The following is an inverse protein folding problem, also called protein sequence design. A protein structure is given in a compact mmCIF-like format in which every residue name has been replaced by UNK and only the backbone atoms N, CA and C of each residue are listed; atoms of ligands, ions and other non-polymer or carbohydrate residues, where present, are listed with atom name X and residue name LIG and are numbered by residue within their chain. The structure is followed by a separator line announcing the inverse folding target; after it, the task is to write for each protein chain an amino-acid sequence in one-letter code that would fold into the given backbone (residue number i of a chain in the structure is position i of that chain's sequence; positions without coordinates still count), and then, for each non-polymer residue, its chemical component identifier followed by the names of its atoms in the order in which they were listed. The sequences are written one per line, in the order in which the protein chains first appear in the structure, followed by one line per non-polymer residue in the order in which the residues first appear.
data_IF_815673282384
#
_entry.id   IF_815673282384
#
_cell.length_a   1.000
_cell.length_b   1.000
_cell.length_c   1.000
_cell.angle_alpha   90.00
_cell.angle_beta   90.00
_cell.angle_gamma   90.00
#
_symmetry.space_group_name_H-M   'P 1'
#
loop_
_entity.id
_entity.type
_entity.pdbx_description
1 polymer ?
#
# COMPACT_ATOMS: atom_id res chain seq x y z
N UNK A 1 -17.45 9.72 -26.72
CA UNK A 1 -18.18 10.04 -25.35
C UNK A 1 -18.21 8.72 -24.26
N UNK A 2 -18.85 7.83 -24.59
CA UNK A 2 -18.61 6.28 -24.41
C UNK A 2 -17.02 6.15 -23.88
N UNK A 3 -16.13 6.17 -24.87
CA UNK A 3 -15.16 5.74 -24.99
C UNK A 3 -14.33 6.83 -23.46
N UNK A 4 -14.80 8.18 -23.06
CA UNK A 4 -14.12 8.61 -22.23
C UNK A 4 -14.72 8.28 -21.11
N UNK A 5 -15.68 8.04 -20.57
CA UNK A 5 -16.72 7.08 -19.63
C UNK A 5 -15.84 5.94 -19.33
N UNK A 6 -15.38 4.69 -20.41
CA UNK A 6 -14.36 3.90 -20.09
C UNK A 6 -13.19 3.96 -19.73
N UNK A 7 -12.66 4.77 -20.50
CA UNK A 7 -11.41 5.18 -20.20
C UNK A 7 -11.31 5.27 -18.52
N UNK A 8 -11.99 6.68 -18.00
CA UNK A 8 -11.93 7.29 -16.38
C UNK A 8 -12.43 5.47 -15.78
N UNK A 9 -13.01 5.00 -16.14
CA UNK A 9 -13.55 3.74 -14.95
C UNK A 9 -12.41 2.90 -15.29
N UNK A 10 -11.73 2.26 -15.95
CA UNK A 10 -10.54 1.52 -16.47
C UNK A 10 -9.65 2.37 -15.57
N UNK A 11 -9.19 3.50 -15.86
CA UNK A 11 -8.43 4.52 -14.44
C UNK A 11 -8.25 4.45 -13.34
N UNK A 12 -9.38 4.17 -12.86
CA UNK A 12 -9.79 4.13 -11.68
C UNK A 12 -9.18 2.92 -11.07
N UNK A 13 -9.83 1.61 -11.67
CA UNK A 13 -9.64 0.15 -11.71
C UNK A 13 -7.85 -0.11 -11.76
N UNK A 14 -7.41 0.52 -12.98
CA UNK A 14 -6.14 0.46 -12.75
C UNK A 14 -5.21 0.68 -11.43
N UNK A 15 -5.56 1.67 -11.01
CA UNK A 15 -5.06 2.32 -9.96
C UNK A 15 -5.12 1.63 -8.96
N UNK A 16 -5.87 0.88 -8.65
CA UNK A 16 -6.89 0.26 -7.46
C UNK A 16 -5.88 -1.62 -7.78
N UNK A 17 -5.62 -1.54 -8.98
CA UNK A 17 -4.94 -2.75 -9.38
C UNK A 17 -3.37 -2.78 -9.03
N UNK A 18 -3.00 -1.59 -9.28
CA UNK A 18 -1.56 -1.59 -8.86
C UNK A 18 -1.40 -1.33 -7.54
N UNK A 19 -1.85 -0.73 -6.94
CA UNK A 19 -1.62 -0.81 -5.31
C UNK A 19 -1.87 -2.49 -4.59
N UNK A 20 -3.04 -3.01 -5.29
CA UNK A 20 -3.18 -4.54 -4.84
C UNK A 20 -2.19 -4.95 -5.17
N UNK A 21 -1.31 -5.44 -6.45
CA UNK A 21 -0.42 -6.09 -6.83
C UNK A 21 0.89 -5.49 -5.71
N UNK A 22 1.30 -4.30 -5.86
CA UNK A 22 1.84 -3.46 -5.10
C UNK A 22 2.74 -3.91 -3.82
N UNK A 23 1.37 -3.95 -3.12
CA UNK A 23 1.18 -4.36 -1.49
C UNK A 23 0.99 -5.97 -1.31
N UNK A 24 0.83 -6.65 -2.50
CA UNK A 24 0.76 -8.37 -2.38
C UNK A 24 2.34 -8.58 -2.54
N UNK A 25 3.33 -7.72 -3.73
CA UNK A 25 4.85 -7.90 -3.58
C UNK A 25 5.66 -7.60 -2.14
N UNK A 26 5.11 -6.52 -1.87
CA UNK A 26 5.45 -6.11 -0.22
C UNK A 26 5.32 -7.24 0.47
N UNK A 27 4.25 -8.05 0.39
CA UNK A 27 3.86 -9.33 1.34
C UNK A 27 4.52 -10.26 1.30
N UNK A 28 5.00 -10.25 0.20
CA UNK A 28 5.77 -11.28 -0.17
C UNK A 28 7.31 -11.60 0.16
N UNK A 29 7.96 -9.91 -0.11
CA UNK A 29 8.87 -9.77 0.50
C UNK A 29 9.22 -9.62 1.52
N UNK A 30 8.20 -9.07 2.75
CA UNK A 30 8.05 -9.22 3.88
C UNK A 30 7.71 -11.28 4.55
N UNK A 31 7.23 -11.95 4.26
CA UNK A 31 7.59 -13.13 3.95
C UNK A 31 9.41 -13.66 4.40
N UNK A 32 9.85 -12.89 3.71
CA UNK A 32 11.39 -13.92 3.81
C UNK A 32 12.30 -13.27 4.65
N UNK A 33 11.56 -12.30 6.17
CA UNK A 33 11.94 -11.67 7.70
C UNK A 33 11.52 -13.02 8.20
N UNK A 34 12.62 -12.44 9.33
CA UNK A 34 12.71 -13.62 10.08
C UNK A 34 11.58 -12.89 11.20
N UNK A 35 11.11 -14.03 12.22
CA UNK A 35 10.22 -14.31 12.76
C UNK A 35 10.20 -13.07 14.18
N UNK A 36 11.41 -12.34 14.27
CA UNK A 36 12.13 -11.34 14.78
C UNK A 36 11.23 -10.03 14.66
N UNK A 37 10.60 -10.11 13.27
CA UNK A 37 9.74 -9.24 12.60
C UNK A 37 8.62 -9.39 12.42
N UNK A 38 8.17 -9.99 13.37
CA UNK A 38 6.87 -10.38 13.25
C UNK A 38 5.82 -9.29 13.27
N UNK A 39 6.02 -8.03 13.89
CA UNK A 39 5.09 -7.25 14.13
C UNK A 39 5.29 -6.15 12.43
N UNK A 40 5.92 -6.39 11.72
CA UNK A 40 6.21 -5.47 10.50
C UNK A 40 5.25 -6.31 9.47
N UNK A 41 5.67 -7.77 9.56
CA UNK A 41 5.04 -8.89 8.67
C UNK A 41 3.24 -9.01 9.14
N UNK A 42 2.76 -9.01 10.04
CA UNK A 42 1.66 -8.57 10.21
C UNK A 42 1.27 -7.63 10.44
N UNK A 43 1.71 -5.89 10.10
CA UNK A 43 1.16 -4.97 9.61
C UNK A 43 1.28 -4.76 8.05
N UNK A 44 2.06 -5.86 7.21
CA UNK A 44 2.11 -5.54 5.63
C UNK A 44 0.91 -6.62 5.47
N UNK A 45 0.70 -7.18 6.46
CA UNK A 45 -0.18 -8.51 5.73
C UNK A 45 -1.26 -7.66 6.07
N UNK A 46 -2.01 -6.99 7.38
CA UNK A 46 -3.23 -6.05 7.46
C UNK A 46 -3.31 -5.36 5.98
N UNK A 47 -2.19 -4.36 5.52
CA UNK A 47 -2.13 -3.30 5.02
C UNK A 47 -2.74 -4.25 3.42
N UNK A 48 -2.33 -5.18 3.08
CA UNK A 48 -2.35 -5.75 2.19
C UNK A 48 -3.95 -6.55 2.10
N UNK A 49 -4.78 -6.50 3.06
CA UNK A 49 -5.96 -6.99 2.97
C UNK A 49 -6.64 -5.92 2.83
N UNK A 50 -6.25 -4.75 3.67
CA UNK A 50 -7.16 -3.13 3.40
C UNK A 50 -6.85 -3.12 2.02
N UNK A 51 -6.33 -2.82 1.30
CA UNK A 51 -6.03 -2.02 -0.43
C UNK A 51 -7.15 -3.25 -0.85
N UNK A 52 -6.95 -4.42 -0.36
CA UNK A 52 -7.46 -5.58 -0.99
C UNK A 52 -9.18 -5.26 -1.56
N UNK A 53 -9.64 -4.45 -0.58
CA UNK A 53 -10.91 -4.26 -0.18
C UNK A 53 -11.44 -2.86 -0.71
N UNK A 54 -10.39 -1.87 -1.21
CA UNK A 54 -10.74 -0.74 -1.49
C UNK A 54 -11.51 -0.65 -2.65
N UNK A 55 -12.77 -0.18 -2.77
CA UNK A 55 -13.78 0.37 -3.62
C UNK A 55 -13.62 1.74 -5.01
N UNK A 56 -13.49 1.47 -5.97
CA UNK A 56 -13.07 2.34 -6.92
C UNK A 56 -14.25 3.60 -6.30
N UNK A 57 -13.69 5.08 -6.72
CA UNK A 57 -14.44 6.10 -6.45
C UNK A 57 -13.94 6.94 -7.17
N UNK A 58 -15.11 8.35 -7.16
CA UNK A 58 -14.63 9.26 -8.20
C UNK A 58 -14.49 10.77 -7.98
N UNK A 59 -14.04 10.48 -6.45
CA UNK A 59 -13.62 11.71 -5.59
C UNK A 59 -12.65 12.01 -5.96
N UNK A 60 -12.27 13.08 -6.16
CA UNK A 60 -10.61 13.16 -6.25
C UNK A 60 -9.65 13.69 -5.22
N UNK A 61 -9.94 13.39 -4.12
CA UNK A 61 -9.72 13.32 -2.75
C UNK A 61 -9.11 11.57 -2.79
N UNK A 62 -9.83 10.79 -3.17
CA UNK A 62 -9.34 9.24 -3.73
C UNK A 62 -8.40 9.37 -4.35
N UNK A 63 -8.79 10.12 -5.35
CA UNK A 63 -7.16 9.76 -6.35
C UNK A 63 -5.85 10.47 -5.59
N UNK A 64 -6.12 11.35 -5.03
CA UNK A 64 -5.10 12.03 -4.09
C UNK A 64 -4.31 10.84 -3.26
N UNK A 65 -5.38 10.66 -2.41
CA UNK A 65 -4.93 9.39 -1.61
C UNK A 65 -4.42 8.29 -2.16
N UNK A 66 -4.77 7.94 -2.84
CA UNK A 66 -4.46 6.06 -3.61
C UNK A 66 -2.70 6.58 -4.07
N UNK A 67 -2.50 8.28 -4.44
CA UNK A 67 -1.07 8.29 -5.10
C UNK A 67 -0.48 8.52 -4.22
N UNK A 68 -0.53 9.00 -2.64
CA UNK A 68 0.32 8.78 -1.52
C UNK A 68 0.34 7.86 -0.87
N UNK A 69 -0.90 6.21 -1.31
CA UNK A 69 -0.41 5.30 -0.83
C UNK A 69 0.44 4.75 -1.72
N UNK A 70 0.36 4.65 -2.85
CA UNK A 70 1.49 4.16 -3.81
C UNK A 70 3.00 4.74 -3.27
N UNK A 71 3.21 5.64 -3.24
CA UNK A 71 4.23 6.24 -2.80
C UNK A 71 4.43 6.18 -1.70
N UNK A 72 4.35 5.62 -0.62
CA UNK A 72 4.66 5.15 0.64
C UNK A 72 4.19 3.50 0.51
N UNK A 73 4.17 2.84 -0.10
CA UNK A 73 4.16 1.54 -0.30
C UNK A 73 5.29 1.30 -1.06
N UNK A 74 6.25 2.14 -2.26
CA UNK A 74 7.26 1.89 -2.62
C UNK A 74 8.43 2.97 -2.02
N UNK A 75 8.24 3.43 -1.00
CA UNK A 75 9.07 4.13 0.00
C UNK A 75 9.69 2.82 0.79
N UNK A 76 8.48 2.25 1.07
CA UNK A 76 8.27 0.72 1.64
C UNK A 76 9.46 -0.32 1.19
N UNK A 77 8.89 -0.49 0.00
CA UNK A 77 9.57 -1.45 -0.56
C UNK A 77 11.28 -0.98 -0.88
N UNK A 78 11.50 0.17 -0.92
CA UNK A 78 13.02 0.49 -1.32
C UNK A 78 13.91 0.59 0.16
N UNK A 79 12.85 -0.03 1.84
CA UNK A 79 13.56 -0.20 2.64
C UNK A 79 14.99 -1.07 2.60
N UNK A 80 15.89 -0.64 3.04
CA UNK A 80 17.30 -1.28 3.18
C UNK A 80 16.88 -2.70 3.94
N UNK A 81 15.69 -2.57 5.01
CA UNK A 81 15.52 -4.14 5.65
C UNK A 81 15.68 -5.43 4.79
N UNK A 82 14.82 -5.04 3.63
CA UNK A 82 14.71 -6.03 2.91
C UNK A 82 16.07 -6.89 1.80
N UNK A 83 17.78 -6.09 2.61
CA UNK A 83 18.87 -6.21 2.08
C UNK A 83 19.74 -6.45 2.79
N UNK A 84 19.41 -5.73 3.59
CA UNK A 84 20.60 -5.63 5.20
C UNK A 84 19.80 -6.30 6.43
N UNK A 85 19.28 -7.01 6.51
CA UNK A 85 18.67 -8.02 7.69
C UNK A 85 19.60 -7.90 8.63
N UNK A 86 20.19 -7.50 9.74
CA UNK A 86 20.85 -7.56 10.75
C UNK A 86 21.36 -6.26 11.36
N UNK A 87 21.11 -4.59 10.34
CA UNK A 87 21.41 -3.55 10.66
C UNK A 87 20.63 -2.38 10.66
N UNK A 88 19.04 -2.57 10.38
CA UNK A 88 18.07 -1.97 9.91
C UNK A 88 17.77 -1.78 11.54
N UNK A 89 17.31 -0.61 11.64
CA UNK A 89 16.13 0.15 12.53
C UNK A 89 15.06 -0.42 12.31
N UNK A 90 13.96 -1.35 12.90
CA UNK A 90 12.73 -1.66 12.87
C UNK A 90 11.71 -0.47 13.39
N UNK A 91 12.15 1.17 13.89
CA UNK A 91 12.10 1.72 14.17
C UNK A 91 10.99 2.49 13.04
N UNK A 92 11.92 2.79 11.97
CA UNK A 92 12.04 3.68 10.53
C UNK A 92 10.68 2.96 9.80
N UNK A 93 10.85 1.52 9.57
CA UNK A 93 10.02 0.63 8.89
C UNK A 93 8.54 0.65 9.42
N UNK A 94 8.39 0.76 11.10
CA UNK A 94 7.36 0.99 11.91
C UNK A 94 6.39 2.41 11.55
N UNK A 95 7.27 3.42 11.75
CA UNK A 95 6.55 4.62 11.11
C UNK A 95 6.10 4.79 9.80
N UNK A 96 6.67 4.00 8.85
CA UNK A 96 6.47 4.14 7.72
C UNK A 96 5.13 3.17 7.21
N UNK A 97 5.34 2.52 7.99
CA UNK A 97 4.00 1.53 8.01
C UNK A 97 2.62 1.94 8.37
N UNK A 98 3.23 2.86 10.08
CA UNK A 98 1.97 3.63 10.86
C UNK A 98 1.38 4.76 9.84
N UNK A 99 2.57 5.30 8.68
CA UNK A 99 1.49 6.71 7.85
C UNK A 99 0.97 5.66 6.74
N UNK A 100 1.54 4.58 6.54
CA UNK A 100 0.54 4.28 5.38
C UNK A 100 -0.68 3.65 5.90
N UNK A 101 -0.82 3.25 7.03
CA UNK A 101 -1.97 2.46 7.41
C UNK A 101 -2.80 4.22 7.69
N UNK A 102 -2.79 5.08 8.15
CA UNK A 102 -3.41 6.44 8.38
C UNK A 102 -3.88 6.80 7.30
N UNK A 103 -3.08 7.12 5.47
CA UNK A 103 -3.78 6.78 4.36
C UNK A 103 -4.76 5.91 4.09
N UNK A 104 -4.39 4.84 4.31
CA UNK A 104 -5.51 3.94 3.96
C UNK A 104 -7.06 4.19 4.67
N UNK A 105 -6.96 4.42 6.13
CA UNK A 105 -7.60 4.68 7.40
C UNK A 105 -8.85 5.67 6.47
N UNK A 106 -7.90 6.98 5.89
CA UNK A 106 -8.41 8.11 5.42
C UNK A 106 -9.09 7.69 4.16
N UNK A 107 -8.59 6.95 3.12
CA UNK A 107 -9.33 6.42 1.87
C UNK A 107 -10.71 5.80 1.85
N UNK A 108 -10.59 4.71 3.36
CA UNK A 108 -11.84 4.26 3.77
C UNK A 108 -13.26 5.02 3.97
N UNK A 109 -12.68 6.09 4.23
CA UNK A 109 -13.45 6.77 4.52
C UNK A 109 -14.88 7.88 3.46
N UNK A 110 -13.66 7.63 2.28
CA UNK A 110 -14.49 8.25 1.09
C UNK A 110 -15.17 6.76 0.48
N UNK A 111 -16.42 7.60 -0.57
CA UNK A 111 -17.55 6.60 -1.14
C UNK A 111 -17.61 6.99 -2.48
#
# INVERSE_FOLDING_TARGET
HIVTVNRQERSKMAVLQVLRRKSENLAIKADTLDDAYRTIKEGIAGIKDDIRYLAPSDDPGAFDLEKKIENAIDEISGNDIWIMKENVSGQFIDKQLSDLKMLIAQRKKIY
#
